data_IF_563977495082
#
_entry.id   IF_563977495082
#
_cell.length_a   1.000
_cell.length_b   1.000
_cell.length_c   1.000
_cell.angle_alpha   90.00
_cell.angle_beta   90.00
_cell.angle_gamma   90.00
#
_symmetry.space_group_name_H-M   'P 1'
#
loop_
_entity.id
_entity.type
_entity.pdbx_description
1 polymer ?
#
# COMPACT_ATOMS: atom_id res chain seq x y z
N UNK A 1 -28.54 -16.49 -0.44
CA UNK A 1 -27.05 -16.28 -0.21
C UNK A 1 -25.77 -17.46 -0.36
N UNK A 2 -25.64 -16.87 -1.82
CA UNK A 2 -24.65 -17.97 -2.05
C UNK A 2 -23.16 -17.77 -1.39
N UNK A 3 -22.91 -18.58 0.01
CA UNK A 3 -21.92 -18.79 0.69
C UNK A 3 -20.74 -19.59 0.12
N UNK A 4 -19.94 -18.82 -0.11
CA UNK A 4 -18.65 -19.70 -0.64
C UNK A 4 -18.24 -20.76 0.47
N UNK A 5 -17.35 -21.75 -0.20
CA UNK A 5 -16.86 -22.55 0.93
C UNK A 5 -15.91 -21.49 1.75
N UNK A 6 -15.16 -22.23 3.09
CA UNK A 6 -14.33 -21.59 3.83
C UNK A 6 -12.79 -21.50 3.62
N UNK A 7 -12.32 -22.31 2.54
CA UNK A 7 -11.28 -22.61 1.78
C UNK A 7 -11.23 -21.50 0.72
N UNK A 8 -12.27 -21.50 -0.10
CA UNK A 8 -12.46 -20.16 -1.42
C UNK A 8 -12.55 -18.82 -0.41
N UNK A 9 -12.91 -19.01 0.66
CA UNK A 9 -13.05 -17.31 1.06
C UNK A 9 -11.34 -17.10 1.88
N UNK A 10 -10.61 -18.28 2.41
CA UNK A 10 -9.79 -18.09 2.88
C UNK A 10 -8.34 -17.52 1.47
N UNK A 11 -8.83 -18.25 0.37
CA UNK A 11 -8.02 -17.85 -0.91
C UNK A 11 -8.34 -16.43 -1.16
N UNK A 12 -9.38 -15.96 -1.18
CA UNK A 12 -9.47 -14.59 -1.91
C UNK A 12 -8.97 -13.37 -0.61
N UNK A 13 -9.21 -13.86 1.20
CA UNK A 13 -8.14 -13.24 2.00
C UNK A 13 -6.38 -13.12 1.73
N UNK A 14 -6.04 -14.18 1.05
CA UNK A 14 -4.65 -14.37 0.91
C UNK A 14 -4.38 -13.62 -0.62
N UNK A 15 -5.20 -13.91 -1.42
CA UNK A 15 -4.87 -13.07 -2.77
C UNK A 15 -4.71 -11.96 -2.47
N UNK A 16 -5.76 -11.03 -1.47
CA UNK A 16 -5.70 -9.65 -1.04
C UNK A 16 -4.72 -9.16 -0.87
N UNK A 17 -4.38 -10.06 0.45
CA UNK A 17 -3.38 -9.62 1.08
C UNK A 17 -1.86 -9.68 0.21
N UNK A 18 -1.68 -10.44 -0.48
CA UNK A 18 -0.74 -11.15 -1.52
C UNK A 18 -0.96 -9.48 -2.74
N UNK A 19 -1.64 -9.21 -3.14
CA UNK A 19 -1.77 -7.99 -3.38
C UNK A 19 -1.37 -6.61 -2.55
N UNK A 20 -1.76 -5.99 -1.46
CA UNK A 20 -1.16 -5.44 -0.44
C UNK A 20 0.59 -5.80 -0.25
N UNK A 21 0.69 -6.89 0.06
CA UNK A 21 2.37 -6.60 0.81
C UNK A 21 3.03 -6.99 -0.50
N UNK A 22 3.26 -5.99 -0.44
CA UNK A 22 5.05 -5.21 -1.61
C UNK A 22 6.28 -4.68 -1.21
N UNK A 23 6.41 -4.15 -1.94
CA UNK A 23 7.82 -3.18 -1.26
C UNK A 23 7.84 -2.32 -0.37
N UNK A 24 6.87 -1.74 -0.10
CA UNK A 24 6.19 -0.95 1.10
C UNK A 24 6.28 -1.23 1.99
N UNK A 25 5.31 -2.64 2.03
CA UNK A 25 4.80 -3.30 3.25
C UNK A 25 6.77 -4.15 4.01
N UNK A 26 7.34 -4.44 2.92
CA UNK A 26 8.43 -5.06 3.96
C UNK A 26 9.43 -4.03 4.20
N UNK A 27 9.45 -2.79 3.60
CA UNK A 27 10.55 -1.98 4.19
C UNK A 27 9.84 -0.68 5.15
N UNK A 28 8.80 -0.77 5.27
CA UNK A 28 7.96 0.46 6.16
C UNK A 28 8.26 0.02 7.55
N UNK A 29 7.72 -1.46 7.73
CA UNK A 29 7.40 -2.07 9.29
C UNK A 29 9.28 -1.75 10.03
N UNK A 30 10.15 -2.56 8.93
CA UNK A 30 11.49 -2.68 10.01
C UNK A 30 11.89 -1.53 10.00
N UNK A 31 11.97 0.01 8.98
CA UNK A 31 12.43 0.93 9.05
C UNK A 31 11.69 1.72 10.49
N UNK A 32 10.29 1.51 10.64
CA UNK A 32 9.45 2.15 11.96
C UNK A 32 9.63 1.48 13.35
N UNK A 33 10.32 0.32 13.04
CA UNK A 33 10.82 -0.66 14.50
C UNK A 33 12.38 -0.27 14.24
N UNK A 34 12.97 0.17 13.90
CA UNK A 34 14.24 0.55 14.23
C UNK A 34 14.69 2.18 14.46
N UNK A 35 13.57 3.02 13.98
CA UNK A 35 13.28 4.28 14.13
C UNK A 35 12.73 4.58 15.42
N UNK A 36 11.96 3.85 15.93
CA UNK A 36 11.11 4.30 16.69
C UNK A 36 11.51 3.48 18.45
N UNK A 37 12.52 2.53 18.30
CA UNK A 37 13.55 1.78 19.32
C UNK A 37 12.40 1.20 20.03
N UNK A 38 12.68 2.24 21.46
CA UNK A 38 11.74 1.71 22.80
C UNK A 38 10.49 2.24 22.32
N UNK A 39 10.16 3.37 21.72
CA UNK A 39 8.87 3.96 21.27
C UNK A 39 8.08 2.75 20.23
N UNK A 40 8.63 1.51 19.65
CA UNK A 40 8.10 1.24 18.37
C UNK A 40 6.51 0.73 18.42
N UNK A 41 6.14 0.13 19.97
CA UNK A 41 4.60 -0.31 19.89
C UNK A 41 3.85 1.28 19.93
N UNK A 42 3.90 1.99 20.16
CA UNK A 42 2.83 3.10 20.21
C UNK A 42 3.33 3.87 18.66
N UNK A 43 4.40 4.01 18.24
CA UNK A 43 4.57 4.09 16.94
C UNK A 43 3.78 2.91 15.89
N UNK A 44 4.23 1.88 16.18
CA UNK A 44 3.43 0.60 15.55
C UNK A 44 1.81 0.57 15.66
N UNK A 45 1.11 1.39 16.52
CA UNK A 45 -0.89 1.77 16.90
C UNK A 45 -0.58 2.35 15.86
N UNK A 46 -0.15 3.93 15.92
CA UNK A 46 -0.35 4.98 14.54
C UNK A 46 0.30 4.02 13.17
N UNK A 47 1.19 3.43 12.63
CA UNK A 47 1.17 2.47 11.67
C UNK A 47 0.01 1.45 11.24
N UNK A 48 -0.36 0.84 12.09
CA UNK A 48 -1.30 0.14 11.77
C UNK A 48 -2.76 0.85 11.37
N UNK A 49 -3.22 1.55 12.08
CA UNK A 49 -4.34 2.51 11.80
C UNK A 49 -4.04 2.67 10.33
N UNK A 50 -3.20 3.07 9.70
CA UNK A 50 -3.09 3.81 8.22
C UNK A 50 -2.80 2.91 7.22
N UNK A 51 -1.96 2.22 7.37
CA UNK A 51 -0.80 1.50 6.83
C UNK A 51 -2.34 -0.15 6.81
N UNK A 52 -2.85 -0.65 8.00
CA UNK A 52 -3.82 -1.50 7.91
C UNK A 52 -5.33 -1.06 7.80
N UNK A 53 -5.26 -0.50 9.10
CA UNK A 53 -7.13 0.33 9.07
C UNK A 53 -7.79 1.30 8.16
N UNK A 54 -6.81 1.87 7.46
CA UNK A 54 -7.40 2.81 6.37
C UNK A 54 -7.11 2.01 4.87
N UNK A 55 -6.44 0.75 4.88
CA UNK A 55 -6.75 -0.04 3.30
C UNK A 55 -7.48 -0.90 3.63
N UNK A 56 -7.99 -1.49 4.60
CA UNK A 56 -9.03 -2.14 4.99
C UNK A 56 -10.42 -1.58 4.82
N UNK A 57 -10.59 -0.24 5.60
CA UNK A 57 -11.79 0.83 5.49
C UNK A 57 -12.19 0.97 3.83
N UNK A 58 -11.09 1.42 3.38
CA UNK A 58 -10.83 1.83 1.81
C UNK A 58 -11.68 0.68 1.07
N UNK A 59 -11.05 -0.74 1.03
CA UNK A 59 -12.13 -1.78 1.33
C UNK A 59 -13.47 -2.08 1.13
N UNK A 60 -13.77 -1.68 1.96
CA UNK A 60 -15.19 -1.72 2.55
C UNK A 60 -15.87 -0.68 2.22
N UNK A 61 -15.25 0.84 1.92
CA UNK A 61 -15.84 1.68 1.69
C UNK A 61 -16.49 1.39 -0.11
N UNK A 62 -15.49 1.00 -0.89
CA UNK A 62 -15.33 0.94 -2.31
C UNK A 62 -16.80 -0.17 -2.22
N UNK A 63 -16.43 -1.38 -1.69
CA UNK A 63 -17.34 -2.57 -2.06
C UNK A 63 -19.00 -1.82 -1.44
N UNK A 64 -19.47 -1.06 -0.19
CA UNK A 64 -20.17 -0.94 0.32
C UNK A 64 -20.70 0.46 -0.71
N UNK A 65 -20.13 0.95 -1.70
CA UNK A 65 -20.26 2.28 -2.48
C UNK A 65 -20.62 1.63 -4.45
N UNK A 66 -20.63 0.26 -4.01
CA UNK A 66 -20.55 -0.64 -5.40
C UNK A 66 -19.20 0.02 -6.64
N UNK A 67 -18.32 0.77 -6.19
CA UNK A 67 -16.96 0.80 -6.72
C UNK A 67 -16.55 2.12 -6.20
N UNK A 68 -15.18 2.54 -6.68
CA UNK A 68 -14.15 3.35 -6.60
C UNK A 68 -14.98 4.48 -7.35
N UNK A 69 -15.24 4.41 -8.19
CA UNK A 69 -15.89 5.80 -9.22
C UNK A 69 -17.39 5.95 -8.40
N UNK A 70 -17.96 5.33 -7.82
CA UNK A 70 -19.51 5.20 -7.18
C UNK A 70 -19.48 6.20 -6.29
N UNK A 71 -17.99 5.89 -5.39
CA UNK A 71 -18.18 6.61 -3.83
C UNK A 71 -17.26 7.80 -4.43
N UNK A 72 -16.81 8.29 -5.39
CA UNK A 72 -15.93 9.48 -5.16
C UNK A 72 -17.23 10.46 -6.47
N UNK A 73 -17.90 9.81 -6.84
CA UNK A 73 -18.88 10.84 -7.47
C UNK A 73 -19.73 10.95 -6.48
N UNK A 74 -20.02 10.60 -5.46
CA UNK A 74 -20.90 11.15 -4.26
C UNK A 74 -20.35 12.80 -3.87
N UNK A 75 -19.27 13.36 -4.16
CA UNK A 75 -18.76 14.65 -4.30
C UNK A 75 -18.96 15.53 -5.85
N UNK A 76 -18.65 14.97 -6.90
CA UNK A 76 -18.86 15.69 -7.99
C UNK A 76 -18.18 14.19 -9.16
N UNK A 77 -19.13 14.01 -10.55
CA UNK A 77 -18.87 13.36 -11.33
C UNK A 77 -17.55 13.49 -11.70
N UNK A 78 -17.00 14.99 -12.10
CA UNK A 78 -15.42 14.83 -13.20
C UNK A 78 -14.82 15.32 -11.98
N UNK A 79 -14.84 15.14 -10.52
CA UNK A 79 -13.75 14.65 -9.36
C UNK A 79 -13.58 13.84 -9.40
N UNK A 80 -15.11 12.85 -9.56
CA UNK A 80 -14.53 10.95 -9.59
C UNK A 80 -13.41 11.07 -10.46
N UNK A 81 -13.61 11.29 -11.86
CA UNK A 81 -12.92 10.78 -13.07
C UNK A 81 -11.37 11.48 -12.68
N UNK A 82 -10.74 12.74 -12.25
CA UNK A 82 -9.95 12.97 -11.94
C UNK A 82 -9.56 12.54 -10.67
N UNK A 83 -9.94 12.62 -9.68
CA UNK A 83 -9.45 11.77 -8.47
C UNK A 83 -8.81 10.34 -9.06
N UNK A 84 -9.82 9.47 -9.37
CA UNK A 84 -9.74 7.92 -9.65
C UNK A 84 -8.19 7.74 -10.92
N UNK A 85 -8.71 8.99 -11.99
CA UNK A 85 -7.13 8.19 -12.94
C UNK A 85 -5.74 8.79 -12.22
N UNK A 86 -5.59 10.12 -11.34
CA UNK A 86 -4.74 10.01 -10.69
C UNK A 86 -4.18 8.72 -9.74
N UNK A 87 -5.08 8.87 -8.56
CA UNK A 87 -4.71 7.12 -7.68
C UNK A 87 -4.27 6.35 -8.91
N UNK A 88 -5.42 5.50 -9.73
CA UNK A 88 -4.62 4.64 -10.52
C UNK A 88 -2.84 4.81 -11.12
N UNK A 89 -2.55 6.50 -11.62
CA UNK A 89 -1.73 6.86 -12.41
C UNK A 89 -0.75 6.21 -11.09
N UNK A 90 -0.91 6.94 -9.96
CA UNK A 90 0.03 7.19 -8.59
C UNK A 90 0.29 5.74 -8.27
N UNK A 91 -0.66 4.67 -8.04
CA UNK A 91 -0.61 3.30 -7.27
C UNK A 91 -0.02 2.71 -8.84
N UNK A 92 -0.54 2.87 -10.21
CA UNK A 92 0.41 2.00 -10.98
C UNK A 92 1.69 2.70 -11.34
N UNK A 93 1.54 3.23 -12.99
CA UNK A 93 2.67 3.50 -13.32
C UNK A 93 3.83 4.34 -12.90
N UNK A 94 3.08 5.43 -12.09
CA UNK A 94 4.34 6.52 -11.44
C UNK A 94 5.12 6.08 -10.80
N UNK A 95 4.11 5.18 -9.48
CA UNK A 95 5.22 5.00 -8.05
C UNK A 95 4.93 3.76 -7.73
N UNK A 96 4.11 3.13 -7.37
CA UNK A 96 4.25 1.66 -6.69
C UNK A 96 4.90 0.48 -7.71
N UNK A 97 3.88 0.36 -9.20
CA UNK A 97 4.36 -0.27 -9.79
C UNK A 97 6.48 -0.43 -10.46
N UNK A 98 6.43 1.10 -10.56
CA UNK A 98 8.10 0.52 -10.89
C UNK A 98 9.04 0.40 -9.23
N UNK A 99 8.26 0.73 -8.66
CA UNK A 99 8.72 0.59 -6.95
C UNK A 99 9.40 -0.84 -6.69
N UNK A 100 8.27 -1.59 -7.37
CA UNK A 100 8.35 -3.21 -7.08
C UNK A 100 9.62 -3.66 -7.43
N UNK A 101 9.82 -3.48 -8.84
CA UNK A 101 11.01 -3.92 -9.44
C UNK A 101 12.31 -3.32 -9.05
N UNK A 102 12.52 -1.95 -8.73
CA UNK A 102 13.42 -1.03 -7.86
C UNK A 102 14.08 -2.02 -6.77
N UNK A 103 13.04 -2.39 -5.57
CA UNK A 103 12.84 -2.96 -4.37
C UNK A 103 13.70 -4.11 -4.46
N UNK A 104 12.64 -5.16 -5.32
CA UNK A 104 13.64 -6.31 -5.52
C UNK A 104 14.92 -6.24 -6.03
N UNK A 105 15.32 -5.55 -7.24
CA UNK A 105 16.52 -5.79 -7.76
C UNK A 105 17.70 -5.58 -6.64
N UNK A 106 17.33 -4.44 -5.77
CA UNK A 106 18.33 -4.01 -4.87
C UNK A 106 18.32 -5.02 -3.71
N UNK A 107 17.28 -5.95 -3.54
CA UNK A 107 18.01 -7.27 -2.33
C UNK A 107 18.95 -7.96 -3.02
N UNK A 108 18.67 -7.70 -4.72
CA UNK A 108 19.77 -9.16 -5.32
C UNK A 108 21.05 -8.60 -5.60
N UNK A 109 21.23 -7.05 -5.62
CA UNK A 109 22.65 -6.52 -5.75
C UNK A 109 23.37 -6.94 -5.10
N UNK A 110 23.55 -7.25 -3.55
CA UNK A 110 24.15 -8.36 -2.29
C UNK A 110 25.11 -9.74 -2.89
N UNK A 111 23.85 -10.59 -4.09
CA UNK A 111 24.31 -11.84 -4.75
C UNK A 111 24.75 -11.60 -6.16
N UNK A 112 24.34 -10.99 -6.84
CA UNK A 112 24.43 -10.93 -8.19
C UNK A 112 25.67 -9.59 -8.75
N UNK A 113 25.81 -8.50 -8.10
CA UNK A 113 26.53 -7.03 -8.10
C UNK A 113 25.12 -6.61 -8.81
N UNK A 114 25.96 -4.67 -8.76
CA UNK A 114 25.18 -3.88 -9.20
C UNK A 114 25.50 -3.45 -10.15
N UNK A 115 25.05 -2.26 -10.86
CA UNK A 115 25.02 -2.06 -12.25
C UNK A 115 23.65 -1.65 -13.13
N UNK A 116 23.69 -0.54 -13.75
CA UNK A 116 22.48 0.10 -14.39
C UNK A 116 22.12 -1.04 -15.35
N UNK A 117 23.26 -1.90 -16.58
CA UNK A 117 22.47 -2.89 -17.70
C UNK A 117 22.31 -3.97 -16.62
N UNK A 118 22.45 -4.09 -15.58
CA UNK A 118 22.21 -5.62 -14.81
C UNK A 118 20.75 -4.82 -14.22
N UNK A 119 20.40 -4.05 -13.91
CA UNK A 119 19.27 -3.16 -13.42
C UNK A 119 18.03 -3.45 -14.63
N UNK A 120 18.57 -2.71 -15.82
CA UNK A 120 17.87 -2.83 -16.95
C UNK A 120 17.27 -4.27 -17.43
N UNK A 121 18.32 -4.85 -17.87
CA UNK A 121 17.93 -7.03 -17.77
C UNK A 121 16.78 -7.05 -16.66
N UNK A 122 17.24 -7.32 -15.45
CA UNK A 122 16.45 -7.54 -14.47
C UNK A 122 15.14 -6.86 -14.80
N UNK A 123 14.46 -5.50 -14.97
CA UNK A 123 13.57 -4.72 -15.18
C UNK A 123 13.09 -5.95 -16.15
N UNK A 124 13.53 -5.67 -17.41
CA UNK A 124 12.94 -6.48 -18.60
C UNK A 124 11.94 -8.14 -17.92
N UNK A 125 13.00 -8.87 -17.61
CA UNK A 125 12.46 -9.90 -17.53
C UNK A 125 11.50 -10.16 -16.33
N UNK A 126 11.47 -9.13 -15.18
CA UNK A 126 10.32 -8.97 -13.96
C UNK A 126 9.04 -8.15 -14.93
N UNK A 127 9.47 -6.98 -15.31
CA UNK A 127 7.47 -7.11 -16.08
C UNK A 127 7.26 -7.74 -17.07
N UNK A 128 8.18 -8.07 -17.96
CA UNK A 128 7.59 -9.26 -18.94
C UNK A 128 6.83 -10.79 -18.13
N UNK A 129 7.61 -10.68 -17.10
CA UNK A 129 6.73 -12.17 -16.29
C UNK A 129 5.58 -11.80 -15.39
N UNK A 130 5.56 -10.15 -14.74
CA UNK A 130 4.73 -9.55 -14.21
C UNK A 130 3.50 -9.47 -15.54
N UNK A 131 3.79 -8.85 -16.30
CA UNK A 131 2.98 -9.17 -17.55
C UNK A 131 1.77 -9.95 -18.31
N UNK A 132 3.13 -11.38 -18.22
CA UNK A 132 2.28 -12.57 -19.16
C UNK A 132 1.39 -12.98 -17.65
N UNK A 133 0.96 -12.70 -16.56
CA UNK A 133 0.68 -13.27 -14.93
C UNK A 133 -0.49 -12.48 -15.39
N UNK A 134 -0.81 -11.45 -15.23
CA UNK A 134 -1.68 -10.04 -15.06
C UNK A 134 -2.29 -10.13 -16.54
N UNK A 135 -1.87 -10.93 -17.59
CA UNK A 135 -3.04 -11.60 -18.82
C UNK A 135 -4.68 -11.52 -18.16
N UNK A 136 -4.62 -12.42 -17.15
CA UNK A 136 -5.53 -13.22 -16.58
C UNK A 136 -6.08 -13.07 -15.59
N UNK A 137 -6.95 -11.64 -14.98
CA UNK A 137 -6.63 -11.01 -14.29
C UNK A 137 -8.02 -11.99 -13.46
N UNK A 138 -8.64 -13.00 -14.16
CA UNK A 138 -9.90 -13.74 -13.08
C UNK A 138 -8.97 -14.93 -12.36
N UNK A 139 -7.74 -15.10 -13.06
CA UNK A 139 -6.68 -16.49 -12.08
C UNK A 139 -6.21 -16.12 -10.73
N UNK A 140 -6.13 -14.65 -10.54
CA UNK A 140 -5.50 -14.15 -10.21
C UNK A 140 -5.60 -14.81 -8.44
N UNK A 141 -6.41 -15.63 -7.91
CA UNK A 141 -6.49 -16.27 -6.45
C UNK A 141 -6.20 -17.49 -6.92
N UNK A 142 -5.87 -17.84 -7.74
CA UNK A 142 -5.07 -19.69 -7.65
C UNK A 142 -3.47 -18.83 -8.07
N UNK A 143 -3.26 -18.15 -8.52
CA UNK A 143 -1.65 -17.80 -8.71
C UNK A 143 -1.29 -17.42 -7.39
N UNK A 144 -1.94 -16.09 -7.00
CA UNK A 144 -1.25 -15.46 -6.04
C UNK A 144 -1.66 -15.70 -4.58
N UNK A 145 -3.19 -16.12 -4.44
CA UNK A 145 -3.54 -17.10 -3.24
C UNK A 145 -3.09 -18.01 -2.53
N UNK A 146 -3.14 -18.89 -4.01
CA UNK A 146 -2.81 -20.21 -3.78
C UNK A 146 -1.15 -21.01 -3.83
N UNK A 147 -0.43 -20.19 -4.27
CA UNK A 147 0.51 -20.49 -3.73
C UNK A 147 1.88 -19.50 -3.77
N UNK A 148 1.74 -18.50 -4.47
CA UNK A 148 2.81 -17.32 -3.88
C UNK A 148 2.39 -16.86 -2.28
N UNK A 149 1.88 -16.62 -2.11
CA UNK A 149 1.10 -16.45 -0.81
C UNK A 149 1.55 -17.23 0.58
N UNK A 150 1.36 -18.53 0.60
CA UNK A 150 1.26 -19.25 1.78
C UNK A 150 3.45 -19.38 1.73
N UNK A 151 3.54 -19.39 0.39
CA UNK A 151 5.40 -19.25 0.37
C UNK A 151 5.90 -18.43 0.79
N UNK A 152 5.64 -17.03 0.53
CA UNK A 152 6.21 -15.32 1.20
C UNK A 152 5.74 -16.07 2.80
N UNK A 153 4.39 -16.04 3.37
CA UNK A 153 4.27 -16.03 4.45
C UNK A 153 5.19 -16.92 5.32
N UNK A 154 5.56 -18.06 5.12
CA UNK A 154 6.49 -19.26 4.95
C UNK A 154 8.34 -18.73 5.67
N UNK A 155 8.09 -17.98 4.43
CA UNK A 155 10.06 -17.46 4.17
C UNK A 155 9.77 -16.30 5.49
N UNK A 156 8.78 -15.49 5.41
CA UNK A 156 8.90 -14.69 6.51
C UNK A 156 8.79 -15.13 8.21
N UNK A 157 8.52 -16.00 8.47
CA UNK A 157 8.44 -16.89 9.28
C UNK A 157 9.33 -17.24 9.55
N UNK A 158 10.08 -17.58 9.34
CA UNK A 158 12.02 -18.37 8.92
C UNK A 158 12.17 -17.59 8.97
N UNK A 159 12.55 -16.13 8.86
CA UNK A 159 13.10 -14.90 8.83
C UNK A 159 12.99 -14.56 10.65
N UNK A 160 11.74 -14.60 10.95
CA UNK A 160 11.30 -13.78 12.23
C UNK A 160 11.64 -15.10 13.52
N UNK A 161 11.65 -16.27 12.88
CA UNK A 161 12.09 -17.36 14.36
C UNK A 161 13.29 -17.87 14.34
N UNK A 162 14.31 -17.10 13.38
CA UNK A 162 15.62 -17.43 13.15
C UNK A 162 16.45 -15.76 14.55
N UNK A 163 15.15 -14.84 14.05
CA UNK A 163 15.67 -13.83 14.87
C UNK A 163 15.14 -13.90 16.37
N UNK A 164 13.92 -14.44 16.75
CA UNK A 164 13.44 -15.25 18.24
C UNK A 164 14.43 -16.21 18.74
N UNK A 165 14.83 -17.09 18.05
CA UNK A 165 15.89 -17.97 18.13
C UNK A 165 17.69 -17.41 18.81
N UNK A 166 17.67 -16.17 17.62
CA UNK A 166 19.24 -15.96 18.04
C UNK A 166 19.10 -14.39 17.59
N UNK A 167 18.46 -13.59 18.78
CA UNK A 167 18.22 -12.16 19.02
C UNK A 167 19.68 -11.16 18.51
N UNK A 168 19.48 -10.44 17.54
CA UNK A 168 20.83 -9.98 17.41
C UNK A 168 20.98 -8.54 17.93
N UNK A 169 19.69 -8.16 19.08
CA UNK A 169 20.01 -7.69 20.36
C UNK A 169 19.46 -7.96 21.61
N UNK A 170 19.77 -7.87 22.80
CA UNK A 170 19.08 -7.84 23.71
C UNK A 170 17.37 -6.98 24.52
N UNK A 171 18.14 -5.46 23.81
CA UNK A 171 17.12 -4.57 24.20
C UNK A 171 16.75 -3.56 22.61
N UNK A 172 15.72 -2.85 22.75
CA UNK A 172 15.58 -1.92 21.52
C UNK A 172 16.48 -0.68 21.68
N UNK A 173 17.13 -0.13 20.66
CA UNK A 173 17.59 0.89 20.37
C UNK A 173 16.78 2.41 21.17
N UNK A 174 17.43 3.40 21.97
CA UNK A 174 16.64 4.73 22.29
C UNK A 174 15.82 5.05 21.01
N UNK A 175 14.78 5.79 20.88
CA UNK A 175 14.00 6.14 19.76
C UNK A 175 14.23 7.22 18.82
N UNK A 176 14.84 7.48 17.72
CA UNK A 176 15.33 9.00 16.99
C UNK A 176 14.18 9.98 17.26
N UNK A 177 14.75 10.99 16.97
CA UNK A 177 13.94 12.69 17.68
C UNK A 177 12.47 12.47 17.12
N UNK A 178 12.44 12.24 15.61
CA UNK A 178 11.15 12.08 15.50
C UNK A 178 10.23 11.55 16.29
N UNK A 179 10.47 10.11 17.09
CA UNK A 179 9.81 8.96 17.23
C UNK A 179 9.87 9.00 19.05
N UNK A 180 10.70 10.23 19.55
CA UNK A 180 10.94 10.31 21.16
C UNK A 180 9.40 11.06 21.19
N UNK A 181 8.72 12.18 20.88
CA UNK A 181 7.65 13.01 21.41
C UNK A 181 6.36 12.57 20.93
N UNK A 182 6.16 12.12 19.63
CA UNK A 182 4.58 11.63 19.03
C UNK A 182 4.99 10.75 18.40
N UNK A 183 5.43 9.37 18.99
CA UNK A 183 5.56 8.11 18.16
C UNK A 183 4.73 7.49 17.44
N UNK A 184 2.85 7.70 17.57
CA UNK A 184 2.00 7.48 17.15
C UNK A 184 1.56 8.45 16.03
N UNK A 185 1.64 9.27 15.63
CA UNK A 185 1.58 10.21 14.56
C UNK A 185 2.78 10.02 13.21
N UNK A 186 4.08 9.99 14.30
CA UNK A 186 5.04 9.69 13.06
C UNK A 186 4.84 8.06 12.37
N UNK A 187 4.17 7.00 12.98
CA UNK A 187 3.46 5.96 12.89
C UNK A 187 2.81 5.89 11.49
N UNK A 188 1.69 6.58 11.87
CA UNK A 188 0.57 7.12 10.91
C UNK A 188 1.09 7.87 9.43
N UNK A 189 2.34 8.86 9.39
CA UNK A 189 2.66 9.12 8.47
C UNK A 189 3.48 8.21 7.73
N UNK A 190 4.23 7.34 8.67
CA UNK A 190 5.30 6.03 7.88
C UNK A 190 3.87 5.63 7.09
N UNK A 191 2.78 4.95 7.91
CA UNK A 191 1.70 3.85 7.03
C UNK A 191 1.44 4.42 5.73
N UNK A 192 1.79 6.05 5.51
CA UNK A 192 0.93 6.67 4.05
C UNK A 192 1.78 5.88 3.17
N UNK A 193 3.11 5.58 3.29
CA UNK A 193 4.49 5.21 2.33
C UNK A 193 4.65 4.12 1.89
N UNK A 194 3.43 2.89 2.52
CA UNK A 194 2.73 1.68 1.92
C UNK A 194 2.08 1.85 0.49
N UNK A 195 1.51 3.12 0.59
CA UNK A 195 0.27 3.31 -1.11
C UNK A 195 -0.78 2.14 -0.32
N UNK A 196 -1.23 1.72 0.70
CA UNK A 196 -1.77 0.71 0.81
C UNK A 196 -3.61 0.75 0.84
N UNK A 197 -3.64 2.32 1.58
CA UNK A 197 -4.96 2.86 1.52
C UNK A 197 -5.70 3.33 0.12
N UNK A 198 -4.64 3.68 -0.74
CA UNK A 198 -4.81 4.12 -2.22
C UNK A 198 -5.09 2.82 -2.90
N UNK A 199 -4.56 1.11 -2.84
CA UNK A 199 -4.50 0.32 -3.27
C UNK A 199 -5.82 -0.18 -3.04
N UNK A 200 -6.19 0.45 -1.53
CA UNK A 200 -7.65 -0.26 -0.91
C UNK A 200 -8.56 0.11 -1.72
N UNK A 201 -8.70 0.96 -2.44
CA UNK A 201 -9.59 1.66 -3.19
C UNK A 201 -9.95 1.01 -4.57
N UNK A 202 -8.38 0.36 -5.30
CA UNK A 202 -8.68 0.26 -6.47
C UNK A 202 -9.11 -1.48 -6.53
N UNK A 203 -8.30 -2.52 -5.66
CA UNK A 203 -8.55 -3.77 -5.48
C UNK A 203 -9.98 -4.64 -5.45
N UNK A 204 -10.49 -3.62 -4.87
CA UNK A 204 -12.10 -4.40 -5.10
C UNK A 204 -12.65 -4.48 -6.03
N UNK A 205 -12.21 -3.69 -7.45
CA UNK A 205 -12.77 -3.88 -8.94
C UNK A 205 -12.28 -5.75 -9.37
N UNK A 206 -10.80 -6.16 -9.10
CA UNK A 206 -10.27 -7.33 -9.50
C UNK A 206 -11.11 -8.55 -8.23
N UNK A 207 -10.94 -8.03 -6.88
CA UNK A 207 -11.53 -9.00 -6.39
C UNK A 207 -12.59 -9.50 -6.29
N UNK A 208 -13.87 -8.99 -6.95
CA UNK A 208 -15.14 -9.06 -7.52
C UNK A 208 -15.31 -9.66 -8.41
N UNK A 209 -13.91 -9.00 -9.22
CA UNK A 209 -13.88 -10.30 -10.80
C UNK A 209 -13.68 -12.01 -10.08
N UNK A 210 -12.42 -12.01 -9.11
CA UNK A 210 -12.22 -13.24 -9.04
C UNK A 210 -13.37 -13.78 -8.50
N UNK A 211 -14.60 -13.06 -7.62
CA UNK A 211 -15.46 -13.94 -6.98
C UNK A 211 -16.67 -14.51 -7.76
N UNK A 212 -17.05 -13.23 -9.10
CA UNK A 212 -17.42 -13.90 -9.70
C UNK A 212 -17.15 -15.23 -10.72
N UNK A 213 -15.63 -15.11 -10.97
CA UNK A 213 -15.23 -16.59 -11.21
C UNK A 213 -15.51 -17.37 -10.54
N UNK A 214 -15.60 -17.72 -9.08
CA UNK A 214 -15.91 -18.59 -8.54
C UNK A 214 -17.06 -18.66 -8.32
N UNK A 215 -17.73 -18.49 -9.70
CA UNK A 215 -19.45 -18.64 -9.63
C UNK A 215 -20.55 -17.78 -8.66
N UNK A 216 -20.11 -16.92 -7.81
CA UNK A 216 -20.74 -15.92 -7.22
C UNK A 216 -21.29 -14.78 -8.07
N UNK A 217 -22.73 -15.03 -8.43
CA UNK A 217 -23.16 -13.83 -9.41
C UNK A 217 -24.31 -12.45 -8.58
N UNK A 218 -24.35 -12.96 -7.38
CA UNK A 218 -25.52 -12.09 -6.41
C UNK A 218 -24.63 -11.11 -5.95
N UNK A 219 -24.87 -9.57 -6.11
CA UNK A 219 -23.98 -8.52 -5.92
C UNK A 219 -23.89 -8.40 -4.12
N UNK A 220 -24.98 -8.75 -3.34
CA UNK A 220 -24.71 -8.63 -2.27
C UNK A 220 -23.80 -9.70 -1.71
N UNK A 221 -23.79 -11.26 -2.34
CA UNK A 221 -22.78 -11.86 -1.83
C UNK A 221 -21.29 -11.67 -2.21
N UNK A 222 -20.96 -10.74 -3.33
CA UNK A 222 -19.73 -10.35 -3.88
C UNK A 222 -19.20 -9.43 -2.84
N UNK A 223 -20.30 -8.33 -2.30
CA UNK A 223 -19.81 -7.50 -0.98
C UNK A 223 -19.57 -8.05 -0.18
N UNK A 224 -20.56 -9.18 0.53
CA UNK A 224 -19.85 -9.87 1.51
C UNK A 224 -18.26 -10.61 1.78
N UNK A 225 -18.42 -11.28 1.02
CA UNK A 225 -16.91 -11.55 0.38
C UNK A 225 -15.45 -10.77 0.23
N UNK A 226 -16.27 -9.83 -0.11
CA UNK A 226 -15.18 -9.12 -0.37
C UNK A 226 -14.11 -7.92 0.63
N UNK A 227 -16.06 -7.43 1.67
CA UNK A 227 -15.50 -7.40 3.12
C UNK A 227 -14.12 -8.45 4.00
N UNK A 228 -15.14 -9.53 3.34
CA UNK A 228 -14.48 -10.71 4.71
C UNK A 228 -13.36 -10.91 4.38
N UNK A 229 -12.86 -10.54 2.82
CA UNK A 229 -11.42 -10.84 2.54
C UNK A 229 -10.98 -9.55 3.18
N UNK A 230 -11.17 -8.35 3.30
CA UNK A 230 -10.34 -7.28 3.21
C UNK A 230 -10.35 -7.54 4.92
N UNK A 231 -10.77 -8.01 5.73
CA UNK A 231 -10.72 -8.39 7.04
C UNK A 231 -9.88 -8.88 7.08
N UNK A 232 -9.42 -10.24 6.80
CA UNK A 232 -9.04 -11.57 6.78
C UNK A 232 -7.51 -11.01 6.16
N UNK A 233 -7.45 -10.07 4.92
CA UNK A 233 -6.07 -9.31 4.38
C UNK A 233 -5.32 -8.61 5.59
N UNK A 234 -6.19 -7.81 6.35
CA UNK A 234 -5.98 -6.69 7.61
C UNK A 234 -5.38 -7.50 8.50
N UNK A 235 -5.89 -8.63 9.24
CA UNK A 235 -5.41 -9.44 10.13
C UNK A 235 -4.02 -10.18 9.58
N UNK A 236 -4.07 -10.68 8.48
CA UNK A 236 -2.80 -11.20 8.02
C UNK A 236 -1.48 -9.77 8.30
N UNK A 237 -1.57 -8.81 7.68
CA UNK A 237 -1.06 -7.59 7.60
C UNK A 237 -0.65 -7.51 9.10
N UNK A 238 -1.61 -7.26 10.44
CA UNK A 238 -1.08 -7.03 11.45
C UNK A 238 0.07 -7.71 12.15
N UNK A 239 -0.38 -9.12 11.82
CA UNK A 239 0.23 -9.70 12.37
C UNK A 239 2.01 -9.89 11.81
N UNK A 240 1.82 -9.60 10.04
CA UNK A 240 3.25 -9.49 9.70
C UNK A 240 4.06 -8.27 9.74
N UNK A 241 3.47 -7.04 9.97
CA UNK A 241 3.75 -5.86 10.17
C UNK A 241 4.47 -5.57 11.75
N UNK A 242 3.83 -6.06 12.91
CA UNK A 242 3.69 -6.36 14.41
C UNK A 242 5.78 -7.05 14.58
N UNK A 243 5.48 -8.61 13.28
CA UNK A 243 7.10 -9.03 13.47
C UNK A 243 7.97 -8.85 12.69
N UNK A 244 7.75 -8.19 11.56
CA UNK A 244 8.59 -7.25 10.99
C UNK A 244 9.15 -5.80 11.48
N UNK A 245 8.30 -5.45 12.07
CA UNK A 245 8.45 -3.95 12.90
C UNK A 245 9.38 -4.43 14.31
N UNK A 246 9.00 -5.47 15.40
CA UNK A 246 9.76 -5.66 16.04
C UNK A 246 11.16 -6.36 16.06
N UNK A 247 11.26 -6.90 14.66
CA UNK A 247 12.66 -7.65 14.07
C UNK A 247 13.65 -6.37 13.82
N UNK A 248 12.62 -5.39 13.31
CA UNK A 248 13.51 -3.96 13.07
C UNK A 248 14.02 -3.77 13.84
N UNK A 249 13.18 -3.23 15.22
CA UNK A 249 13.49 -2.21 16.12
C UNK A 249 15.07 -3.03 17.05
N UNK A 250 14.70 -4.60 17.05
CA UNK A 250 16.20 -5.43 17.64
C UNK A 250 17.51 -5.27 16.57
N UNK A 251 17.31 -5.26 15.29
CA UNK A 251 17.87 -4.61 14.40
C UNK A 251 18.93 -3.60 14.58
N UNK A 252 17.77 -2.61 14.64
CA UNK A 252 18.31 -0.96 14.66
C UNK A 252 19.15 -0.87 15.69
N UNK A 253 19.07 -1.65 16.80
CA UNK A 253 19.84 -1.59 17.99
C UNK A 253 21.70 -2.09 17.65
N UNK A 254 21.33 -3.05 16.74
CA UNK A 254 22.48 -3.72 16.51
C UNK A 254 23.61 -3.08 15.45
N UNK A 255 22.49 -2.48 13.90
CA UNK A 255 22.81 -2.01 13.39
C UNK A 255 22.17 -0.27 12.84
N UNK A 256 22.89 0.80 13.67
CA UNK A 256 22.30 1.91 13.83
C UNK A 256 22.72 2.34 12.78
N UNK A 257 23.88 2.36 11.77
CA UNK A 257 23.72 3.12 10.08
C UNK A 257 22.60 2.53 9.37
N UNK A 258 22.10 1.78 9.48
CA UNK A 258 20.89 1.48 8.68
C UNK A 258 19.82 2.62 8.40
N UNK A 259 19.51 3.27 7.10
CA UNK A 259 18.93 4.35 7.03
C UNK A 259 17.37 3.53 6.22
N UNK A 260 17.45 2.51 5.78
CA UNK A 260 16.28 2.13 4.97
C UNK A 260 15.90 0.75 5.62
N UNK A 261 14.55 0.48 5.99
CA UNK A 261 13.83 -1.16 5.69
C UNK A 261 15.01 -2.21 5.61
N UNK A 262 14.94 -1.53 4.14
CA UNK A 262 15.88 -2.71 3.13
C UNK A 262 17.35 -2.85 4.05
N UNK A 263 17.57 -2.32 4.16
CA UNK A 263 19.13 -2.55 4.54
C UNK A 263 19.33 -2.94 6.11
N UNK A 264 17.92 -2.92 7.17
CA UNK A 264 17.50 -3.32 8.44
C UNK A 264 17.73 -4.96 8.08
N UNK A 265 16.88 -5.32 7.29
CA UNK A 265 16.19 -6.54 7.04
C UNK A 265 17.56 -7.38 6.05
N UNK A 266 18.21 -6.89 5.51
CA UNK A 266 19.28 -6.98 4.90
C UNK A 266 20.92 -7.39 5.76
N UNK A 267 21.06 -6.77 6.92
CA UNK A 267 21.65 -6.58 8.12
C UNK A 267 21.22 -7.69 9.38
N UNK A 268 19.94 -8.41 9.37
CA UNK A 268 19.50 -9.01 10.25
C UNK A 268 19.88 -10.19 9.27
N UNK A 269 19.52 -10.63 8.01
CA UNK A 269 19.17 -11.73 7.29
C UNK A 269 20.58 -12.15 7.00
N UNK A 270 21.68 -11.51 7.19
CA UNK A 270 23.49 -11.67 6.79
C UNK A 270 23.64 -12.18 8.28
N UNK A 271 23.51 -11.19 9.21
CA UNK A 271 23.66 -12.00 10.68
C UNK A 271 23.33 -13.61 11.16
N UNK A 272 21.84 -13.87 10.51
CA UNK A 272 21.39 -14.82 11.13
C UNK A 272 21.58 -15.52 10.26
N UNK A 273 21.97 -15.91 8.94
CA UNK A 273 22.02 -17.08 8.14
C UNK A 273 23.08 -16.98 7.00
N UNK A 274 24.05 -15.62 7.28
CA UNK A 274 25.11 -15.34 6.04
C UNK A 274 24.40 -15.07 4.63
N UNK A 275 25.21 -15.53 4.07
CA UNK A 275 24.50 -16.22 2.05
C UNK A 275 23.21 -16.68 2.24
N UNK A 276 23.08 -17.62 2.83
CA UNK A 276 21.46 -18.05 2.99
C UNK A 276 20.54 -17.24 3.06
N UNK A 277 20.79 -16.18 3.98
CA UNK A 277 19.98 -15.02 4.70
C UNK A 277 19.44 -14.04 3.60
N UNK A 278 20.83 -13.82 2.78
CA UNK A 278 20.52 -12.65 1.62
C UNK A 278 19.55 -13.39 1.04
N UNK A 279 19.81 -14.46 0.29
CA UNK A 279 18.96 -15.49 -0.89
C UNK A 279 17.47 -15.96 -0.19
N UNK A 280 17.42 -15.73 1.03
CA UNK A 280 15.93 -15.87 1.64
C UNK A 280 15.32 -14.38 1.72
N UNK A 281 16.22 -13.52 1.76
CA UNK A 281 15.78 -12.27 1.87
C UNK A 281 14.93 -11.70 0.69
N UNK A 282 15.92 -12.03 -0.45
CA UNK A 282 16.19 -11.79 -1.80
C UNK A 282 14.78 -12.27 -2.53
N UNK A 283 14.64 -14.06 -2.81
CA UNK A 283 13.61 -14.44 -2.62
C UNK A 283 11.88 -14.37 -1.69
N UNK A 284 11.95 -13.86 -0.89
CA UNK A 284 11.04 -12.91 -0.04
C UNK A 284 10.65 -11.65 -0.64
N UNK A 285 11.70 -10.56 -0.91
CA UNK A 285 11.40 -9.43 -1.49
C UNK A 285 10.92 -9.62 -3.22
N UNK A 286 11.14 -10.51 -3.57
CA UNK A 286 11.13 -10.68 -5.27
C UNK A 286 9.55 -10.78 -5.11
N UNK A 287 8.96 -12.48 -4.30
CA UNK A 287 7.79 -12.72 -4.40
C UNK A 287 6.36 -12.11 -4.19
N UNK A 288 6.88 -11.14 -2.83
CA UNK A 288 6.31 -9.95 -2.34
C UNK A 288 5.85 -8.88 -3.62
N UNK A 289 7.07 -8.26 -4.18
CA UNK A 289 7.06 -7.38 -5.03
C UNK A 289 6.49 -7.61 -6.56
N UNK A 290 6.51 -9.14 -7.03
CA UNK A 290 5.68 -9.43 -7.98
C UNK A 290 4.51 -9.74 -7.66
N UNK A 291 4.02 -10.32 -6.98
CA UNK A 291 2.85 -10.41 -6.45
C UNK A 291 1.55 -9.26 -6.56
N UNK A 292 2.37 -7.91 -6.04
CA UNK A 292 1.73 -6.86 -6.04
C UNK A 292 1.84 -5.91 -7.61
N UNK A 293 2.94 -6.16 -7.95
CA UNK A 293 3.34 -5.79 -9.19
C UNK A 293 2.03 -6.23 -10.14
N UNK A 294 1.95 -7.60 -9.99
CA UNK A 294 0.66 -8.48 -10.96
C UNK A 294 -0.73 -7.68 -10.68
N UNK A 295 -0.95 -7.72 -9.66
CA UNK A 295 -2.10 -7.32 -9.39
C UNK A 295 -2.53 -5.76 -9.44
N UNK A 296 -1.23 -4.59 -9.37
CA UNK A 296 -1.44 -3.37 -9.62
C UNK A 296 -1.58 -3.58 -11.31
N UNK A 297 -0.80 -3.94 -12.22
CA UNK A 297 -0.88 -4.11 -13.70
C UNK A 297 -2.53 -4.38 -13.91
N UNK A 298 -2.98 -5.69 -13.36
CA UNK A 298 -4.46 -5.84 -13.22
C UNK A 298 -5.33 -4.83 -13.26
N UNK A 299 -4.79 -4.34 -11.50
CA UNK A 299 -6.35 -3.20 -11.58
C UNK A 299 -6.04 -2.32 -12.64
N UNK A 300 -4.71 -1.62 -12.89
CA UNK A 300 -4.98 -0.55 -13.86
C UNK A 300 -5.27 -0.51 -15.36
N UNK A 301 -5.00 -1.49 -15.50
CA UNK A 301 -5.47 -2.15 -16.93
C UNK A 301 -6.63 -2.23 -17.33
N UNK A 302 -7.53 -2.57 -15.90
CA UNK A 302 -8.66 -2.99 -16.33
C UNK A 302 -9.77 -1.67 -16.19
N UNK A 303 -9.29 -0.80 -15.03
CA UNK A 303 -9.74 0.61 -14.94
C UNK A 303 -9.79 1.15 -16.34
N UNK A 304 -8.49 1.34 -16.90
CA UNK A 304 -7.77 2.28 -18.08
C UNK A 304 -9.19 1.42 -19.27
N UNK A 305 -9.06 0.06 -19.08
CA UNK A 305 -10.31 -0.48 -20.37
C UNK A 305 -11.19 0.11 -20.42
N UNK A 306 -12.42 -0.08 -18.98
CA UNK A 306 -13.52 0.71 -18.53
C UNK A 306 -13.43 2.28 -19.11
N UNK A 307 -12.29 2.90 -19.36
CA UNK A 307 -12.34 4.55 -19.85
C UNK A 307 -12.22 4.62 -21.13
N UNK A 308 -11.41 3.56 -21.93
CA UNK A 308 -10.83 3.17 -23.26
C UNK A 308 -11.57 2.21 -23.77
N UNK A 309 -12.78 1.58 -23.75
CA UNK A 309 -13.13 0.30 -24.66
C UNK A 309 -12.74 -0.20 -25.66
N UNK A 310 -12.25 1.26 -26.65
CA UNK A 310 -11.54 0.88 -28.00
C UNK A 310 -10.17 -0.03 -27.78
N UNK A 311 -9.22 0.17 -26.63
CA UNK A 311 -7.90 -0.45 -26.55
C UNK A 311 -8.37 -1.75 -25.50
N UNK A 312 -8.00 -2.79 -26.23
CA UNK A 312 -8.19 -3.89 -25.78
C UNK A 312 -7.06 -4.15 -24.53
N UNK A 313 -7.53 -4.57 -23.45
CA UNK A 313 -7.32 -5.03 -21.84
C UNK A 313 -5.70 -5.47 -22.03
N UNK A 314 -5.23 -6.21 -22.90
CA UNK A 314 -3.65 -6.87 -22.92
C UNK A 314 -2.72 -5.82 -23.45
N UNK A 315 -3.61 -4.78 -24.08
CA UNK A 315 -2.21 -3.30 -25.07
C UNK A 315 -2.54 -2.45 -23.76
N UNK A 316 -3.56 -2.50 -22.70
CA UNK A 316 -3.36 -1.50 -22.01
C UNK A 316 -2.26 -1.98 -20.76
N UNK A 317 -2.29 -3.06 -20.54
CA UNK A 317 -1.21 -3.68 -19.37
C UNK A 317 0.02 -3.89 -20.12
N UNK A 318 0.10 -4.21 -21.23
CA UNK A 318 1.18 -3.64 -21.68
C UNK A 318 1.95 -2.16 -21.99
N UNK A 319 1.31 -1.33 -21.99
CA UNK A 319 1.62 -0.21 -21.81
C UNK A 319 1.96 0.05 -20.49
N UNK A 320 1.06 0.16 -19.46
CA UNK A 320 1.23 0.04 -18.01
C UNK A 320 2.67 -0.54 -17.36
N UNK A 321 3.05 -1.85 -18.04
CA UNK A 321 4.00 -2.30 -17.66
C UNK A 321 5.47 -2.10 -18.26
N UNK A 322 5.53 -2.01 -19.61
CA UNK A 322 6.38 -1.31 -19.97
C UNK A 322 6.68 0.31 -19.40
N UNK A 323 5.58 1.21 -19.69
CA UNK A 323 6.25 2.56 -18.84
C UNK A 323 6.54 2.43 -17.31
N UNK A 324 5.83 1.46 -16.61
CA UNK A 324 6.82 1.26 -15.02
C UNK A 324 7.85 0.25 -14.88
N UNK A 325 8.22 -0.28 -16.20
CA UNK A 325 9.95 -1.08 -16.76
C UNK A 325 10.69 0.50 -17.10
N UNK A 326 9.89 1.45 -17.78
CA UNK A 326 11.12 2.86 -17.63
C UNK A 326 11.24 3.20 -16.70
N UNK A 327 10.36 3.43 -16.13
CA UNK A 327 10.60 4.35 -14.61
C UNK A 327 11.38 3.35 -13.51
N UNK A 328 11.17 2.20 -13.41
CA UNK A 328 11.87 1.72 -12.15
C UNK A 328 13.81 2.06 -12.38
N UNK A 329 13.94 2.20 -13.48
CA UNK A 329 15.49 2.35 -13.94
C UNK A 329 15.86 3.47 -13.22
N UNK A 330 14.82 4.40 -12.52
CA UNK A 330 15.38 5.65 -11.87
C UNK A 330 16.00 4.89 -10.43
N UNK A 331 15.62 4.22 -9.88
CA UNK A 331 16.52 3.76 -9.10
C UNK A 331 15.52 3.98 -7.70
N UNK A 332 15.36 3.46 -6.74
CA UNK A 332 14.52 3.02 -5.17
C UNK A 332 14.32 4.41 -4.72
N UNK A 333 15.37 5.29 -4.16
CA UNK A 333 15.63 6.20 -3.63
C UNK A 333 14.99 7.47 -5.09
N UNK A 334 15.20 7.47 -5.78
CA UNK A 334 14.46 8.53 -6.82
C UNK A 334 13.00 8.06 -6.47
N UNK A 335 12.53 6.99 -7.08
CA UNK A 335 10.76 6.72 -6.90
C UNK A 335 10.19 7.31 -5.15
N UNK A 336 10.74 7.62 -4.50
CA UNK A 336 10.79 7.55 -3.19
C UNK A 336 10.80 9.13 -3.03
N UNK A 337 11.51 9.75 -3.26
CA UNK A 337 11.63 11.25 -3.63
C UNK A 337 10.35 11.51 -4.26
N UNK A 338 9.95 11.34 -5.38
CA UNK A 338 8.89 11.84 -6.15
C UNK A 338 7.60 10.98 -5.71
N UNK A 339 7.22 10.15 -4.58
CA UNK A 339 6.40 9.93 -3.86
C UNK A 339 5.96 10.76 -2.78
N UNK A 340 6.60 10.77 -2.00
CA UNK A 340 6.54 12.22 -1.29
C UNK A 340 5.49 13.08 -1.04
N UNK A 341 5.71 13.80 -2.37
CA UNK A 341 4.29 14.84 -2.15
C UNK A 341 3.30 14.62 -3.04
N UNK A 342 3.16 13.59 -3.96
CA UNK A 342 2.16 13.38 -4.40
C UNK A 342 1.51 12.51 -3.56
N UNK A 343 1.86 11.55 -2.88
CA UNK A 343 0.81 10.82 -1.50
C UNK A 343 0.92 12.25 -0.81
N UNK A 344 1.27 12.67 -0.50
CA UNK A 344 0.63 14.16 0.64
C UNK A 344 -0.63 14.76 -0.24
N UNK A 345 -0.39 14.80 -1.30
CA UNK A 345 -1.53 15.20 -2.15
C UNK A 345 -2.27 14.68 -2.13
N UNK A 346 -3.14 13.56 -2.27
CA UNK A 346 -3.77 12.33 -2.52
C UNK A 346 -4.50 11.61 -1.24
N UNK A 347 -3.67 11.50 -0.25
CA UNK A 347 -4.08 10.64 0.77
C UNK A 347 -4.81 11.18 1.23
N UNK A 348 -4.96 12.54 2.11
CA UNK A 348 -5.97 13.51 2.74
C UNK A 348 -7.27 13.35 2.27
N UNK A 349 -7.18 13.53 0.75
CA UNK A 349 -9.09 13.35 0.62
C UNK A 349 -9.27 12.12 0.21
N UNK A 350 -8.48 11.07 -0.07
CA UNK A 350 -8.92 9.62 0.28
C UNK A 350 -9.12 9.37 1.55
N UNK A 351 -8.41 9.71 2.44
CA UNK A 351 -8.63 9.24 3.73
C UNK A 351 -10.29 10.16 4.30
N UNK A 352 -10.75 11.42 3.78
CA UNK A 352 -11.96 11.75 4.86
C UNK A 352 -12.95 11.21 3.53
N UNK A 353 -12.46 10.75 2.01
CA UNK A 353 -13.59 10.55 1.30
C UNK A 353 -14.09 8.93 1.69
N UNK A 354 -13.09 8.17 2.61
CA UNK A 354 -13.09 6.43 3.24
C UNK A 354 -13.97 7.19 4.19
N UNK A 355 -13.53 7.97 5.37
CA UNK A 355 -13.97 8.44 6.36
C UNK A 355 -15.66 9.11 6.12
N UNK A 356 -16.04 9.53 5.69
CA UNK A 356 -17.45 10.21 4.58
C UNK A 356 -18.70 8.85 4.82
N UNK A 357 -17.55 7.70 3.71
CA UNK A 357 -19.01 6.45 3.75
C UNK A 357 -19.24 5.87 4.55
N UNK A 358 -18.42 6.10 5.62
CA UNK A 358 -19.27 5.44 6.93
C UNK A 358 -20.18 6.48 8.04
N UNK A 359 -20.21 7.48 7.56
CA UNK A 359 -21.15 8.48 8.15
C UNK A 359 -22.31 7.90 8.25
N UNK A 360 -23.80 8.14 9.65
CA UNK A 360 -24.97 7.53 9.27
C UNK A 360 -25.54 7.85 8.12
N UNK A 361 -26.19 7.51 6.99
CA UNK A 361 -26.95 7.77 5.67
C UNK A 361 -27.79 9.23 6.06
N UNK A 362 -27.99 9.51 7.23
CA UNK A 362 -29.07 11.09 7.19
C UNK A 362 -27.52 12.13 6.95
N UNK A 363 -26.57 11.52 7.53
CA UNK A 363 -25.45 12.59 7.20
C UNK A 363 -24.42 12.63 5.87
N UNK A 364 -24.96 11.76 4.72
CA UNK A 364 -24.48 11.47 3.71
C UNK A 364 -25.26 12.40 2.91
N UNK A 365 -25.27 13.72 2.83
CA UNK A 365 -25.41 14.39 1.66
C UNK A 365 -24.25 15.24 1.44
N UNK A 366 -24.79 15.39 -0.04
CA UNK A 366 -23.92 15.74 -1.21
C UNK A 366 -23.04 16.89 -0.81
N UNK A 367 -23.69 17.88 0.17
CA UNK A 367 -23.09 19.18 0.51
C UNK A 367 -21.96 18.58 1.55
N UNK A 368 -22.00 18.08 2.17
CA UNK A 368 -21.09 17.39 3.20
C UNK A 368 -19.92 16.80 2.72
N UNK A 369 -20.10 15.98 1.29
CA UNK A 369 -18.94 15.20 0.94
C UNK A 369 -18.25 16.53 0.23
N UNK A 370 -18.94 17.74 -0.88
CA UNK A 370 -18.18 18.50 -1.65
C UNK A 370 -17.57 19.40 -0.91
N UNK A 371 -17.93 20.06 0.48
CA UNK A 371 -16.95 21.01 1.14
C UNK A 371 -16.28 20.33 1.52
N UNK A 372 -16.38 19.29 2.31
CA UNK A 372 -15.40 18.62 3.25
C UNK A 372 -14.11 18.14 2.17
N UNK A 373 -14.28 17.54 0.99
CA UNK A 373 -13.63 16.95 -0.33
C UNK A 373 -12.93 18.07 -0.71
N UNK A 374 -13.26 19.02 -1.21
CA UNK A 374 -12.65 20.31 -1.50
C UNK A 374 -11.77 20.97 -0.82
N UNK A 375 -12.42 21.34 0.64
CA UNK A 375 -10.94 22.36 1.53
C UNK A 375 -10.11 21.11 1.68
N UNK A 376 -10.19 19.71 1.78
CA UNK A 376 -9.12 18.54 2.23
C UNK A 376 -8.33 19.07 1.42
N UNK A 377 -8.93 18.91 -0.31
CA UNK A 377 -7.86 18.53 -1.00
C UNK A 377 -7.30 19.67 -1.66
N UNK A 378 -7.82 21.24 -1.50
CA UNK A 378 -6.86 22.01 -1.75
C UNK A 378 -6.00 22.16 -0.79
N UNK A 379 -6.00 22.08 0.60
CA UNK A 379 -4.98 22.47 1.38
C UNK A 379 -3.99 21.43 1.09
N UNK A 380 -4.27 19.90 0.86
CA UNK A 380 -2.87 18.92 0.59
C UNK A 380 -2.60 19.36 -0.40
N UNK A 381 -3.09 19.76 -1.51
CA UNK A 381 -2.45 20.23 -2.86
C UNK A 381 -1.83 21.33 -2.88
N UNK A 382 -1.83 22.30 -1.89
CA UNK A 382 -1.23 23.46 -1.77
C UNK A 382 -0.31 22.90 -0.79
N UNK A 383 -0.57 22.20 0.20
CA UNK A 383 0.63 21.43 1.07
C UNK A 383 1.83 20.38 0.94
N UNK A 384 1.51 19.72 -0.76
CA UNK A 384 2.51 19.59 -1.78
C UNK A 384 3.75 20.40 -2.94
N UNK A 385 3.42 21.91 -2.75
CA UNK A 385 4.05 22.90 -3.23
C UNK A 385 4.96 23.38 -2.23
N UNK A 386 6.02 23.74 -2.70
CA UNK A 386 7.45 24.48 -2.30
C UNK A 386 7.10 25.53 -1.99
N UNK A 387 6.35 26.36 -2.75
CA UNK A 387 6.24 27.82 -2.19
C UNK A 387 5.03 28.17 -1.36
N UNK A 388 4.09 26.99 -0.90
CA UNK A 388 3.10 27.05 0.49
C UNK A 388 3.60 26.46 1.95
N UNK A 389 4.91 26.10 1.63
CA UNK A 389 5.08 25.17 3.09
C UNK A 389 4.79 26.12 4.34
N UNK A 390 5.22 27.38 4.33
CA UNK A 390 5.52 27.98 5.34
C UNK A 390 3.60 28.61 5.76
N UNK A 391 2.90 28.57 4.68
CA UNK A 391 1.40 29.24 5.17
C UNK A 391 0.67 27.18 5.85
N UNK A 392 1.34 26.65 5.06
CA UNK A 392 0.44 24.82 5.47
C UNK A 392 1.41 24.66 7.09
N UNK A 393 2.59 24.97 7.47
CA UNK A 393 3.29 24.48 8.82
C UNK A 393 2.24 25.27 9.65
N UNK A 394 2.32 26.71 9.54
CA UNK A 394 1.35 27.71 10.46
C UNK A 394 0.06 26.85 10.67
N UNK A 395 -1.01 26.23 9.99
CA UNK A 395 -1.98 25.08 10.19
C UNK A 395 -2.03 24.63 11.68
N UNK A 396 -2.98 24.70 12.58
CA UNK A 396 -3.32 23.56 13.42
C UNK A 396 -2.48 21.89 13.07
N UNK A 397 -1.83 21.30 13.98
CA UNK A 397 -1.41 20.07 13.13
C UNK A 397 -0.83 19.99 11.68
N UNK A 398 -0.22 21.04 11.06
CA UNK A 398 0.82 21.39 10.16
C UNK A 398 1.86 21.11 10.38
N UNK A 399 2.94 21.55 11.16
CA UNK A 399 4.52 20.68 12.01
C UNK A 399 4.26 19.53 11.74
N UNK A 400 3.30 18.79 12.30
CA UNK A 400 2.89 17.20 12.38
C UNK A 400 2.68 16.32 11.08
N UNK A 401 2.56 17.01 9.95
CA UNK A 401 1.83 16.22 8.79
C UNK A 401 -0.04 16.34 8.40
N UNK A 402 -0.79 16.82 9.77
CA UNK A 402 -1.99 16.81 9.81
C UNK A 402 -2.58 18.30 9.56
N UNK A 403 -1.84 19.05 8.51
CA UNK A 403 -2.66 20.35 8.46
C UNK A 403 -4.46 19.94 8.00
N UNK A 404 -4.55 19.51 7.38
CA UNK A 404 -5.35 19.04 5.92
C UNK A 404 -6.80 18.45 7.25
N UNK A 405 -6.45 17.96 8.46
CA UNK A 405 -7.87 17.88 9.46
C UNK A 405 -8.70 18.84 9.54
N UNK A 406 -7.84 20.23 9.89
CA UNK A 406 -8.75 21.52 10.24
C UNK A 406 -9.51 21.85 9.01
N UNK A 407 -8.90 22.01 7.72
CA UNK A 407 -9.29 22.44 6.73
C UNK A 407 -10.95 20.93 6.43
N UNK A 408 -10.52 19.53 6.56
CA UNK A 408 -11.40 18.79 6.53
C UNK A 408 -13.00 18.77 7.72
N UNK A 409 -12.40 19.02 9.13
CA UNK A 409 -13.55 19.48 9.89
C UNK A 409 -14.20 20.89 9.94
N UNK A 410 -13.42 21.87 9.17
CA UNK A 410 -14.27 23.03 8.77
C UNK A 410 -15.08 22.54 7.56
N UNK A 411 -14.73 21.75 6.41
CA UNK A 411 -15.98 21.38 5.31
C UNK A 411 -16.86 20.66 5.80
N UNK A 412 -16.35 19.25 6.87
CA UNK A 412 -17.65 19.01 7.11
C UNK A 412 -18.98 19.90 8.04
N UNK A 413 -18.56 20.76 9.12
CA UNK A 413 -19.47 21.49 9.73
C UNK A 413 -19.84 22.45 8.87
N UNK A 414 -19.31 22.81 7.68
CA UNK A 414 -19.75 23.76 6.46
C UNK A 414 -21.23 23.19 5.77
N UNK A 415 -20.75 21.55 5.59
CA UNK A 415 -21.57 20.69 4.48
C UNK A 415 -22.71 20.39 5.04
N UNK A 416 -22.75 20.35 6.74
CA UNK A 416 -24.09 20.39 7.46
C UNK A 416 -24.79 21.17 7.48
N UNK A 417 -24.75 22.85 7.46
CA UNK A 417 -25.22 23.93 7.38
C UNK A 417 -25.73 23.98 5.85
N UNK A 418 -25.22 23.17 4.88
CA UNK A 418 -26.12 23.68 3.52
C UNK A 418 -27.19 22.36 3.29
N UNK A 419 -28.11 22.27 2.45
CA UNK A 419 -29.06 21.43 2.32
C UNK A 419 -28.19 20.08 1.07
#
# INVERSE_FOLDING_TARGET
>A
MQKLPVKQRLLLGFTLFSMFFGAGNLIFPPHLGAQAGSNFWPAFAGFAVSAIGLPVAGVVAVARAGGFDQLASRVHPKFSLVFTILVYLSIGPCLAIPRTASTSFEMLVPLVGGGRGLQLGYSIVFFAAAFLVALHPEKLTDRLGRVLCPALIALIFVLFAGCLLHPVAAQYSPPAAAYARLPAFEGILGGYQTMDALAGLNFGAVLALNIQALGVTEENAIRQNTIRAGFLAGGLLLVIYAMLGHVGALTGAAAPDCTTGAEVLSALASALFGRAGQLLLAAIFLIACFNTCVGLISCVGQYFHTLLPRIPYPALAGFFAAASMLISNIGLAGIIRLSTPVLGALYPAAIVLIALSFLPKAFQKRSVYVCTVALTAVQSVLAALPFTAAFVTALPLGSYGFGWVVPAAAGLLVGFLFP
#
